data_IF_566728176283
#
_entry.id   IF_566728176283
#
_cell.length_a   1.000
_cell.length_b   1.000
_cell.length_c   1.000
_cell.angle_alpha   90.00
_cell.angle_beta   90.00
_cell.angle_gamma   90.00
#
_symmetry.space_group_name_H-M   'P 1'
#
loop_
_entity.id
_entity.type
_entity.pdbx_description
1 polymer ?
#
# COMPACT_ATOMS: atom_id res chain seq x y z
N UNK A 1 -13.85 -11.71 -19.40
CA UNK A 1 -14.12 -10.71 -19.15
C UNK A 1 -13.34 -10.16 -18.19
N UNK A 2 -11.91 -10.46 -17.57
CA UNK A 2 -10.86 -10.37 -16.67
C UNK A 2 -10.50 -9.35 -16.61
N UNK A 3 -10.39 -7.96 -17.60
CA UNK A 3 -10.06 -6.98 -17.67
C UNK A 3 -10.33 -5.74 -16.51
N UNK A 4 -11.57 -5.93 -16.27
CA UNK A 4 -12.10 -5.12 -14.91
C UNK A 4 -12.51 -5.53 -13.48
N UNK A 5 -10.92 -5.86 -13.36
CA UNK A 5 -11.26 -6.45 -11.56
C UNK A 5 -11.72 -5.39 -11.04
N UNK A 6 -12.01 -4.00 -10.80
CA UNK A 6 -12.67 -2.91 -9.77
C UNK A 6 -14.06 -2.65 -10.21
N UNK A 7 -15.09 -2.86 -9.43
CA UNK A 7 -16.33 -2.39 -10.18
C UNK A 7 -16.74 -0.57 -8.95
N UNK A 8 -17.07 0.30 -9.35
CA UNK A 8 -17.69 1.14 -8.68
C UNK A 8 -18.77 1.26 -8.69
N UNK A 9 -19.57 2.05 -7.54
CA UNK A 9 -20.97 1.72 -7.30
C UNK A 9 -21.26 3.21 -6.35
N UNK A 10 -21.76 3.78 -6.95
CA UNK A 10 -22.88 4.95 -5.62
C UNK A 10 -23.71 4.86 -4.95
N UNK A 11 -23.32 4.87 -3.94
CA UNK A 11 -24.71 3.63 -2.57
C UNK A 11 -24.25 5.23 -1.52
N UNK A 12 -25.97 5.24 -1.05
CA UNK A 12 -26.17 5.91 0.49
C UNK A 12 -25.19 6.01 1.38
N UNK A 13 -24.51 4.70 1.13
CA UNK A 13 -23.49 4.03 2.55
C UNK A 13 -22.21 4.17 2.07
N UNK A 14 -21.26 4.82 3.51
CA UNK A 14 -19.66 4.78 2.96
C UNK A 14 -19.38 3.47 3.55
N UNK A 15 -19.33 2.71 2.86
CA UNK A 15 -17.85 1.50 2.99
C UNK A 15 -16.51 1.90 2.99
N UNK A 16 -15.97 2.67 2.40
CA UNK A 16 -14.64 2.97 2.94
C UNK A 16 -14.34 3.99 3.83
N UNK A 17 -15.24 3.94 5.03
CA UNK A 17 -14.63 5.03 6.14
C UNK A 17 -13.18 4.27 6.34
N UNK A 18 -12.17 3.20 6.66
CA UNK A 18 -11.79 3.19 7.22
C UNK A 18 -10.51 3.23 6.28
N UNK A 19 -10.67 3.39 4.64
CA UNK A 19 -9.67 3.95 3.96
C UNK A 19 -9.38 5.42 3.90
N UNK A 20 -10.37 6.15 4.30
CA UNK A 20 -10.45 7.43 4.91
C UNK A 20 -9.77 8.13 5.74
N UNK A 21 -10.09 7.44 6.71
CA UNK A 21 -9.13 7.29 7.98
C UNK A 21 -7.54 7.53 7.88
N UNK A 22 -7.31 5.99 6.67
CA UNK A 22 -5.71 5.90 6.68
C UNK A 22 -5.04 6.97 5.48
N UNK A 23 -6.05 7.22 4.51
CA UNK A 23 -5.55 8.46 3.51
C UNK A 23 -5.01 9.69 4.38
N UNK A 24 -5.97 10.09 5.87
CA UNK A 24 -6.13 11.34 6.38
C UNK A 24 -4.54 11.22 6.90
N UNK A 25 -4.09 10.03 7.55
CA UNK A 25 -3.20 10.02 8.54
C UNK A 25 -1.78 9.36 7.46
N UNK A 26 -1.98 8.81 6.42
CA UNK A 26 -0.78 9.18 5.36
C UNK A 26 -0.74 10.87 5.18
N UNK A 27 -1.52 11.32 4.74
CA UNK A 27 -1.51 12.67 4.21
C UNK A 27 -1.19 13.23 5.94
N UNK A 28 -1.47 13.29 6.68
CA UNK A 28 -0.89 14.04 8.07
C UNK A 28 0.81 13.32 8.38
N UNK A 29 1.00 12.56 7.97
CA UNK A 29 2.32 12.13 8.31
C UNK A 29 3.64 12.57 7.55
N UNK A 30 2.60 12.17 5.82
CA UNK A 30 3.57 12.99 4.71
C UNK A 30 3.86 14.36 4.80
N UNK A 31 2.78 15.17 5.44
CA UNK A 31 2.85 16.52 5.68
C UNK A 31 3.84 16.92 6.94
N UNK A 32 3.92 16.54 8.10
CA UNK A 32 5.08 16.52 8.76
C UNK A 32 6.29 15.97 8.41
N UNK A 33 6.58 14.91 7.59
CA UNK A 33 7.89 14.79 6.89
C UNK A 33 8.10 15.80 6.02
N UNK A 34 7.11 16.90 5.61
CA UNK A 34 7.49 18.05 4.31
C UNK A 34 8.06 19.14 5.18
N UNK A 35 7.55 19.02 6.64
CA UNK A 35 7.62 19.90 7.17
C UNK A 35 9.05 19.87 7.90
N UNK A 36 9.25 19.08 9.01
CA UNK A 36 10.48 18.66 9.80
C UNK A 36 11.06 17.60 8.90
N UNK A 37 11.19 17.61 7.47
CA UNK A 37 11.84 16.63 7.42
C UNK A 37 11.64 15.06 7.39
N UNK A 38 12.84 13.75 6.38
CA UNK A 38 12.83 12.76 6.56
C UNK A 38 12.89 12.06 8.45
N UNK A 39 12.07 10.95 8.79
CA UNK A 39 12.74 10.78 10.35
C UNK A 39 14.09 9.97 9.81
N UNK A 40 14.76 9.90 11.21
CA UNK A 40 16.18 9.60 10.98
C UNK A 40 16.23 8.16 11.35
N UNK A 41 15.66 7.49 11.03
CA UNK A 41 15.16 5.70 10.97
C UNK A 41 15.58 5.18 9.82
N UNK A 42 16.56 3.88 10.32
CA UNK A 42 17.18 3.47 8.71
C UNK A 42 16.48 1.61 9.35
N UNK A 43 14.72 1.78 8.68
CA UNK A 43 13.85 0.82 8.08
C UNK A 43 14.09 -0.47 7.13
N UNK A 44 15.90 -0.18 6.21
CA UNK A 44 16.08 -1.01 5.49
C UNK A 44 16.58 -2.64 5.89
N UNK A 45 15.89 -3.64 4.93
CA UNK A 45 16.46 -5.00 5.64
C UNK A 45 17.55 -5.45 5.14
N UNK A 46 18.24 -6.52 5.42
CA UNK A 46 19.83 -7.04 4.97
C UNK A 46 19.88 -7.01 3.72
N UNK A 47 18.94 -7.23 2.82
CA UNK A 47 19.09 -7.22 1.28
C UNK A 47 19.36 -6.00 0.58
N UNK A 48 18.69 -4.59 0.98
CA UNK A 48 19.28 -3.37 1.07
C UNK A 48 20.76 -2.96 0.58
N UNK A 49 21.17 -3.23 1.80
CA UNK A 49 22.38 -3.25 1.84
C UNK A 49 23.88 -4.14 1.28
N UNK A 50 23.25 -5.36 0.79
CA UNK A 50 23.90 -6.11 -0.18
C UNK A 50 23.17 -5.29 -1.43
N UNK A 51 22.32 -4.51 -1.95
CA UNK A 51 22.33 -3.70 -3.04
C UNK A 51 21.07 -4.54 -4.16
N UNK A 52 20.74 -5.61 -3.24
CA UNK A 52 19.28 -5.90 -3.30
C UNK A 52 17.88 -4.96 -3.13
N UNK A 53 17.30 -4.16 -4.18
CA UNK A 53 16.52 -3.34 -3.65
C UNK A 53 14.82 -4.10 -3.60
N UNK A 54 14.01 -3.77 -2.84
CA UNK A 54 13.12 -4.40 -2.41
C UNK A 54 11.93 -3.24 -3.99
N UNK A 55 10.38 -3.81 -3.55
CA UNK A 55 9.81 -2.32 -4.76
C UNK A 55 9.19 -1.22 -4.13
N UNK A 56 9.82 -1.29 -2.88
CA UNK A 56 9.02 -0.09 -2.03
C UNK A 56 10.64 0.90 -1.48
N UNK A 57 11.53 0.44 -1.92
CA UNK A 57 12.73 1.23 -2.12
C UNK A 57 12.89 2.67 -2.21
N UNK A 58 13.11 3.95 -1.71
CA UNK A 58 12.97 4.80 -2.18
C UNK A 58 11.54 5.55 -2.09
N UNK A 59 10.37 5.19 -1.30
CA UNK A 59 9.15 5.20 -1.13
C UNK A 59 8.71 6.26 -0.56
N UNK A 60 9.71 5.88 1.02
CA UNK A 60 9.26 7.59 1.89
C UNK A 60 9.60 8.82 0.98
N UNK A 61 11.00 8.62 0.50
CA UNK A 61 11.95 9.99 0.03
C UNK A 61 11.02 10.13 -1.03
N UNK A 62 10.25 9.41 -1.81
CA UNK A 62 9.02 9.54 -3.45
C UNK A 62 8.06 10.36 -2.41
N UNK A 63 6.94 9.52 -1.49
CA UNK A 63 6.43 10.61 -0.88
C UNK A 63 6.44 11.91 -0.25
N UNK A 64 7.69 11.87 0.37
CA UNK A 64 8.32 13.54 0.92
C UNK A 64 8.44 14.35 -0.52
N UNK A 65 8.87 14.02 -1.56
CA UNK A 65 9.34 14.63 -2.14
C UNK A 65 7.75 15.04 -3.11
N UNK A 66 6.83 14.21 -2.94
CA UNK A 66 5.41 14.45 -3.99
C UNK A 66 4.83 16.00 -2.66
N UNK A 67 4.41 15.35 -1.33
CA UNK A 67 4.16 16.16 -0.66
C UNK A 67 5.14 17.45 -0.50
N UNK A 68 6.00 17.75 -0.61
CA UNK A 68 7.08 19.09 -0.94
C UNK A 68 6.42 19.49 -2.24
N UNK A 69 5.69 19.03 -3.31
CA UNK A 69 5.79 19.69 -4.91
C UNK A 69 6.43 19.19 -5.72
N UNK A 70 7.67 18.45 -5.86
CA UNK A 70 8.57 17.82 -6.50
C UNK A 70 7.97 16.57 -7.18
N UNK A 71 7.14 16.49 -8.28
CA UNK A 71 6.82 15.25 -8.49
C UNK A 71 7.79 14.80 -9.32
N UNK A 72 8.90 15.63 -10.57
CA UNK A 72 9.80 14.69 -10.88
C UNK A 72 10.37 13.83 -10.22
N UNK A 73 10.94 14.41 -9.06
CA UNK A 73 11.71 13.85 -7.76
C UNK A 73 11.08 12.16 -7.22
N UNK A 74 9.89 12.74 -6.50
CA UNK A 74 9.21 11.91 -6.88
C UNK A 74 9.10 10.25 -7.61
N UNK A 75 9.17 10.43 -8.36
CA UNK A 75 8.66 9.98 -10.10
C UNK A 75 10.07 9.07 -10.15
N UNK A 76 11.26 9.82 -9.59
CA UNK A 76 12.63 9.29 -9.59
C UNK A 76 12.90 8.23 -8.29
N UNK A 77 12.99 8.54 -7.65
CA UNK A 77 12.63 7.96 -6.63
C UNK A 77 11.65 6.20 -6.13
N UNK A 78 10.58 7.02 -6.48
CA UNK A 78 9.42 5.62 -6.61
C UNK A 78 8.11 5.76 -7.06
N UNK A 79 7.73 5.44 -8.42
CA UNK A 79 6.41 5.93 -8.92
C UNK A 79 5.41 6.04 -7.55
N UNK A 80 5.69 5.09 -7.10
CA UNK A 80 4.25 4.67 -6.37
C UNK A 80 4.11 5.70 -4.91
N UNK A 81 5.28 6.40 -4.63
CA UNK A 81 4.96 7.86 -3.94
C UNK A 81 3.79 8.66 -4.58
N UNK A 82 3.88 9.17 -5.70
CA UNK A 82 2.60 10.18 -6.12
C UNK A 82 1.49 9.10 -6.46
N UNK A 83 1.90 8.22 -6.34
CA UNK A 83 0.20 7.37 -7.16
C UNK A 83 -0.69 7.33 -5.20
N UNK A 84 0.69 7.31 -4.31
CA UNK A 84 0.09 7.27 -2.89
C UNK A 84 -0.45 8.40 -2.86
N UNK A 85 0.20 9.37 -2.73
CA UNK A 85 -0.41 10.96 -2.55
C UNK A 85 -1.59 11.24 -3.15
N UNK A 86 -1.44 10.97 -4.72
CA UNK A 86 -2.59 10.95 -5.58
C UNK A 86 -4.19 10.38 -4.87
N UNK A 87 -3.72 9.38 -4.79
CA UNK A 87 -4.92 8.25 -4.01
C UNK A 87 -4.96 8.63 -2.74
N UNK A 88 -4.35 9.28 -1.90
CA UNK A 88 -5.03 9.42 -0.45
C UNK A 88 -5.64 11.30 -0.74
N UNK A 89 -5.65 12.02 -1.80
CA UNK A 89 -6.26 13.29 -1.81
C UNK A 89 -6.93 12.86 -2.94
N UNK A 90 -7.10 12.08 -3.36
CA UNK A 90 -9.09 11.38 -4.36
C UNK A 90 -9.90 10.60 -3.16
N UNK A 91 -9.11 10.28 -2.04
CA UNK A 91 -10.06 9.28 -1.28
C UNK A 91 -10.55 10.76 -0.68
N UNK A 92 -10.01 11.55 -0.01
CA UNK A 92 -10.74 12.94 0.82
C UNK A 92 -11.34 13.84 -0.41
N UNK A 93 -11.03 14.05 -1.57
CA UNK A 93 -11.99 14.20 -2.61
C UNK A 93 -13.28 13.68 -2.14
N UNK A 94 -12.98 12.23 -2.73
CA UNK A 94 -14.46 11.41 -1.93
C UNK A 94 -14.90 11.80 -1.32
N UNK A 95 -14.63 11.96 0.28
CA UNK A 95 -15.02 12.04 1.60
C UNK A 95 -15.80 13.42 0.95
N UNK A 96 -15.22 14.75 0.78
CA UNK A 96 -16.49 16.08 0.21
C UNK A 96 -17.52 15.76 -0.27
N UNK A 97 -17.27 15.02 -1.43
CA UNK A 97 -18.22 14.51 -2.41
C UNK A 97 -19.39 13.69 -1.69
N UNK A 98 -18.96 12.52 -0.96
CA UNK A 98 -19.84 12.12 -0.23
C UNK A 98 -20.86 12.47 1.01
N UNK A 99 -19.98 13.72 1.37
CA UNK A 99 -20.88 14.85 2.52
C UNK A 99 -21.68 15.86 1.53
N UNK A 100 -21.35 16.19 0.99
CA UNK A 100 -22.07 17.23 -0.20
C UNK A 100 -23.20 16.41 -0.63
N UNK A 101 -22.95 15.23 -1.26
CA UNK A 101 -24.27 14.92 -2.21
C UNK A 101 -25.20 13.73 -1.72
N UNK A 102 -24.40 13.64 -0.35
CA UNK A 102 -25.22 12.46 0.24
C UNK A 102 -25.16 11.01 -0.21
N UNK A 103 -23.96 11.24 -1.06
CA UNK A 103 -23.82 9.87 -2.28
C UNK A 103 -22.48 9.01 -1.81
N UNK A 104 -22.26 8.35 -1.59
CA UNK A 104 -20.92 7.64 -1.62
C UNK A 104 -20.69 6.50 -2.85
N UNK A 105 -19.47 7.21 -3.39
CA UNK A 105 -18.74 6.46 -4.60
C UNK A 105 -17.87 5.47 -3.61
N UNK A 106 -18.38 4.11 -3.98
CA UNK A 106 -17.45 2.66 -3.18
C UNK A 106 -16.92 1.88 -4.13
N UNK A 107 -16.58 1.44 -3.68
CA UNK A 107 -15.02 0.51 -5.14
C UNK A 107 -14.89 -0.86 -4.07
N UNK A 108 -15.54 -2.03 -4.80
CA UNK A 108 -15.52 -3.31 -4.59
C UNK A 108 -14.56 -4.10 -5.56
N UNK A 109 -14.12 -5.24 -5.54
CA UNK A 109 -13.07 -5.82 -6.01
C UNK A 109 -14.36 -7.22 -6.81
N UNK A 110 -14.01 -7.14 -7.69
CA UNK A 110 -14.97 -8.06 -8.81
C UNK A 110 -14.11 -9.43 -8.85
N UNK A 111 -12.62 -9.22 -8.97
CA UNK A 111 -12.22 -10.20 -9.17
C UNK A 111 -10.31 -10.72 -8.68
N UNK A 112 -10.42 -10.98 -7.74
CA UNK A 112 -9.20 -10.69 -6.63
C UNK A 112 -8.45 -11.72 -7.31
N UNK A 113 -8.63 -12.45 -8.71
CA UNK A 113 -7.44 -13.00 -8.94
C UNK A 113 -6.33 -12.05 -10.14
N UNK A 114 -7.33 -11.37 -10.61
CA UNK A 114 -6.81 -10.55 -11.81
C UNK A 114 -5.94 -9.55 -10.85
N UNK A 115 -6.75 -8.91 -9.97
CA UNK A 115 -6.24 -7.76 -9.39
C UNK A 115 -4.70 -8.04 -8.54
N UNK A 116 -4.79 -9.58 -8.31
CA UNK A 116 -3.68 -9.92 -7.66
C UNK A 116 -2.49 -10.63 -8.86
N UNK A 117 -2.72 -11.07 -9.63
CA UNK A 117 -1.86 -10.71 -10.44
C UNK A 117 -1.50 -9.45 -11.33
N UNK A 118 -2.00 -8.71 -11.47
CA UNK A 118 -1.96 -7.19 -12.07
C UNK A 118 -1.05 -6.53 -10.84
N UNK A 119 -1.51 -6.64 -9.63
CA UNK A 119 -1.13 -6.15 -8.50
C UNK A 119 0.83 -7.00 -8.43
N UNK A 120 0.41 -7.95 -8.42
CA UNK A 120 2.45 -8.70 -8.65
C UNK A 120 3.27 -8.37 -9.87
N UNK A 121 2.24 -8.16 -11.29
CA UNK A 121 3.24 -7.43 -11.87
C UNK A 121 3.69 -6.08 -11.76
N UNK A 122 2.66 -5.56 -11.27
CA UNK A 122 3.38 -4.05 -10.74
C UNK A 122 4.18 -4.42 -10.15
N UNK A 123 4.31 -4.48 -9.07
CA UNK A 123 5.55 -4.93 -7.73
C UNK A 123 6.79 -5.64 -8.70
N UNK A 124 6.44 -6.91 -9.42
CA UNK A 124 7.47 -6.86 -9.86
C UNK A 124 8.34 -5.95 -11.25
N UNK A 125 7.40 -5.38 -11.84
CA UNK A 125 8.07 -4.25 -12.87
C UNK A 125 8.48 -2.94 -11.91
N UNK A 126 7.80 -2.72 -10.39
CA UNK A 126 9.11 -1.92 -9.58
C UNK A 126 10.16 -2.45 -9.03
N UNK A 127 10.33 -3.23 -8.80
CA UNK A 127 11.51 -4.46 -8.17
C UNK A 127 12.51 -3.97 -9.23
N UNK A 128 12.69 -4.67 -10.46
CA UNK A 128 13.37 -4.29 -11.37
C UNK A 128 13.64 -2.86 -11.73
N UNK A 129 12.62 -2.30 -11.64
CA UNK A 129 13.13 -0.43 -12.04
C UNK A 129 14.14 0.04 -10.91
N UNK A 130 13.97 -0.33 -9.77
CA UNK A 130 14.84 -0.39 -8.04
C UNK A 130 15.62 -0.88 -8.07
N UNK A 131 15.68 -2.28 -8.89
CA UNK A 131 17.37 -2.88 -8.95
C UNK A 131 18.60 -1.94 -9.80
N UNK A 132 17.58 -1.29 -11.32
CA UNK A 132 18.11 -0.53 -12.12
C UNK A 132 18.34 0.22 -11.53
N UNK A 133 18.69 1.23 -10.46
CA UNK A 133 18.75 2.60 -10.00
C UNK A 133 19.26 2.30 -8.19
N UNK A 134 20.05 1.36 -8.07
CA UNK A 134 20.45 0.84 -6.51
C UNK A 134 21.34 2.31 -6.74
N UNK A 135 21.97 2.51 -7.15
CA UNK A 135 23.49 3.73 -6.70
C UNK A 135 22.26 4.48 -6.22
N UNK A 136 20.98 5.39 -6.38
CA UNK A 136 20.39 6.57 -5.90
C UNK A 136 19.87 5.95 -5.04
N UNK A 137 19.20 4.60 -4.60
CA UNK A 137 18.60 3.95 -3.59
C UNK A 137 19.12 3.87 -2.38
N UNK A 138 20.69 2.86 -2.67
CA UNK A 138 21.12 2.39 -1.68
C UNK A 138 21.63 3.72 -0.96
N UNK A 139 21.82 2.53 0.52
CA UNK A 139 22.44 3.80 1.67
C UNK A 139 23.35 3.19 2.46
N UNK A 140 24.45 3.12 2.78
CA UNK A 140 25.64 3.11 3.77
C UNK A 140 24.98 2.36 4.92
N UNK A 141 25.50 1.81 6.00
CA UNK A 141 24.84 0.78 6.76
C UNK A 141 24.95 2.37 8.30
N UNK A 142 24.23 2.72 8.38
CA UNK A 142 24.27 4.00 9.33
C UNK A 142 24.20 3.29 10.88
N UNK A 143 24.91 4.16 11.29
CA UNK A 143 25.11 3.40 13.35
C UNK A 143 23.76 3.32 13.55
N UNK A 144 22.94 3.09 13.04
CA UNK A 144 21.37 2.71 13.46
C UNK A 144 21.45 0.99 13.17
N UNK A 145 21.51 0.48 14.72
CA UNK A 145 21.41 -0.59 14.30
C UNK A 145 20.26 -2.16 13.93
N UNK A 146 19.95 -2.83 14.88
CA UNK A 146 19.34 -3.94 13.76
C UNK A 146 17.75 -3.71 14.40
N UNK A 147 17.29 -2.55 14.53
CA UNK A 147 15.94 -2.34 14.26
C UNK A 147 15.00 -2.14 13.23
N UNK A 148 15.81 -2.18 12.33
CA UNK A 148 15.20 -2.42 10.48
C UNK A 148 14.85 -3.41 10.59
N UNK A 149 15.65 -4.34 9.86
CA UNK A 149 15.74 -6.01 10.38
C UNK A 149 14.48 -6.22 11.29
N UNK A 150 14.87 -5.76 12.61
CA UNK A 150 13.72 -6.37 13.48
C UNK A 150 12.31 -5.74 13.28
N UNK A 151 12.14 -4.59 12.86
CA UNK A 151 10.71 -4.20 12.61
C UNK A 151 10.00 -4.96 11.16
N UNK A 152 11.03 -5.51 10.28
CA UNK A 152 10.31 -5.75 8.86
C UNK A 152 9.99 -7.48 9.29
N UNK A 153 10.91 -8.09 10.68
CA UNK A 153 10.30 -9.77 10.90
C UNK A 153 9.15 -9.01 11.72
N UNK A 154 8.61 -8.02 12.62
CA UNK A 154 7.60 -8.37 13.28
C UNK A 154 6.63 -7.61 12.60
N UNK A 155 6.90 -7.19 11.63
CA UNK A 155 5.68 -6.24 10.83
C UNK A 155 4.91 -7.35 9.80
N UNK A 156 5.67 -8.13 9.35
CA UNK A 156 5.74 -9.43 8.28
C UNK A 156 5.12 -10.43 8.98
N UNK A 157 5.40 -10.47 10.44
CA UNK A 157 4.69 -11.53 11.26
C UNK A 157 3.33 -11.32 11.59
N UNK A 158 3.01 -10.07 11.72
CA UNK A 158 1.84 -9.37 12.38
C UNK A 158 1.11 -9.68 11.08
N UNK A 159 1.59 -9.45 9.97
CA UNK A 159 0.57 -9.60 8.76
C UNK A 159 0.06 -10.74 8.07
N UNK A 160 1.20 -11.51 7.91
CA UNK A 160 1.07 -13.25 8.08
C UNK A 160 0.13 -13.67 9.21
N UNK A 161 0.13 -13.54 10.18
CA UNK A 161 -0.35 -14.05 11.27
C UNK A 161 -2.00 -13.65 11.15
N UNK A 162 -2.42 -12.18 10.92
CA UNK A 162 -3.30 -11.92 10.45
C UNK A 162 -4.37 -12.74 9.39
N UNK A 163 -3.13 -12.73 8.27
CA UNK A 163 -4.03 -12.83 7.09
C UNK A 163 -3.94 -14.71 7.27
N UNK A 164 -3.27 -15.58 8.03
CA UNK A 164 -3.35 -16.95 8.88
C UNK A 164 -5.10 -16.87 9.65
N UNK A 165 -5.42 -16.18 9.98
CA UNK A 165 -6.21 -16.03 10.87
C UNK A 165 -7.13 -15.63 10.36
N UNK A 166 -7.29 -14.79 9.64
CA UNK A 166 -8.38 -14.19 8.31
C UNK A 166 -8.73 -16.08 7.51
N UNK A 167 -7.67 -16.25 6.78
CA UNK A 167 -7.77 -17.90 5.94
C UNK A 167 -8.62 -18.87 6.95
N UNK A 168 -7.62 -18.92 8.28
CA UNK A 168 -8.56 -20.05 9.46
C UNK A 168 -9.90 -19.87 9.54
N UNK A 169 -10.35 -18.77 9.91
CA UNK A 169 -12.00 -18.30 9.85
C UNK A 169 -12.49 -18.62 9.08
N UNK A 170 -12.22 -18.01 8.06
CA UNK A 170 -13.38 -18.14 6.53
C UNK A 170 -13.08 -19.77 6.09
N UNK A 171 -12.36 -20.21 6.34
CA UNK A 171 -12.69 -22.11 6.52
C UNK A 171 -13.47 -22.88 7.25
N UNK A 172 -13.88 -22.28 8.59
CA UNK A 172 -14.29 -22.53 9.35
C UNK A 172 -15.65 -22.36 9.54
N UNK A 173 -16.38 -21.24 9.01
CA UNK A 173 -17.25 -20.81 9.21
C UNK A 173 -17.94 -21.15 7.52
N UNK A 174 -17.30 -21.34 6.83
CA UNK A 174 -17.91 -22.10 5.14
C UNK A 174 -19.44 -22.62 5.62
N UNK A 175 -20.62 -22.97 5.49
CA UNK A 175 -21.26 -23.90 5.73
C UNK A 175 -21.34 -25.16 5.16
N UNK A 176 -21.28 -26.25 6.19
CA UNK A 176 -21.07 -27.86 5.87
C UNK A 176 -22.05 -27.57 4.59
N UNK A 177 -21.34 -27.82 3.37
CA UNK A 177 -22.21 -28.45 2.27
C UNK A 177 -23.40 -29.32 2.65
N UNK A 178 -24.45 -29.06 2.81
CA UNK A 178 -26.04 -30.09 2.91
C UNK A 178 -25.41 -31.51 1.95
N UNK A 179 -25.57 -32.96 2.09
CA UNK A 179 -25.08 -33.84 1.84
C UNK A 179 -26.00 -33.84 0.57
N UNK A 180 -26.03 -33.93 -0.42
CA UNK A 180 -26.81 -33.25 -1.97
C UNK A 180 -27.41 -35.24 -1.81
N UNK A 181 -28.40 -35.22 -1.22
CA UNK A 181 -29.37 -36.88 -0.79
C UNK A 181 -30.07 -37.25 -2.11
N UNK A 182 -29.89 -38.60 -1.67
CA UNK A 182 -31.05 -39.11 -2.60
C UNK A 182 -31.16 -39.20 -4.32
N UNK A 183 -30.84 -39.91 -4.78
CA UNK A 183 -31.61 -41.19 -5.64
C UNK A 183 -31.24 -42.58 -5.22
#
# INVERSE_FOLDING_TARGET
MWLRPLEFRVQERNRLRPLTWIALAGLVLGAAMAIFGLPPVDIHGFLHYAGIMGPFCGATRSVWSAMSGDILTSLHYNPVGVLLVLGAVAVLVRLVVGWSTGRWLNVSVRHWAGLSAMGGALLVALMINQNLHTELLQTEPGPYGPIGPLLNVVVSGIVLGIWGLTRYWSRRTAPAEAPSGSA
#
